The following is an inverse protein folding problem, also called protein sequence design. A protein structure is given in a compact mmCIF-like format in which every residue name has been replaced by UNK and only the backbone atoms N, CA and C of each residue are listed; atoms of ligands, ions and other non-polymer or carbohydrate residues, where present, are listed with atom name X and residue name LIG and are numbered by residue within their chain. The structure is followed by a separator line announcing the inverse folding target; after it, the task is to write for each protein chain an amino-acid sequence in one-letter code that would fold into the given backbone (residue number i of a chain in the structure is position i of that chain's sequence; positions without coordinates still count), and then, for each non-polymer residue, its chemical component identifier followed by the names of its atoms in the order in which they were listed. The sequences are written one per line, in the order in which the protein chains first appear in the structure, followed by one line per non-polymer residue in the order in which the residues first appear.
data_IF_041257811310
#
_entry.id   IF_041257811310
#
_cell.length_a   1.000
_cell.length_b   1.000
_cell.length_c   1.000
_cell.angle_alpha   90.00
_cell.angle_beta   90.00
_cell.angle_gamma   90.00
#
_symmetry.space_group_name_H-M   'P 1'
#
loop_
_entity.id
_entity.type
_entity.pdbx_description
1 polymer ?
#
# COMPACT_ATOMS: atom_id res chain seq x y z
N UNK A 1 24.08 -9.17 2.58
CA UNK A 1 23.17 -9.77 1.39
C UNK A 1 22.26 -9.19 1.10
N UNK A 2 23.02 -8.59 -0.33
CA UNK A 2 22.39 -7.57 -1.14
C UNK A 2 20.66 -7.90 -1.97
N UNK A 3 20.89 -9.18 -2.09
CA UNK A 3 20.42 -9.87 -3.03
C UNK A 3 18.29 -10.41 -1.76
N UNK A 4 18.70 -10.50 -1.16
CA UNK A 4 17.80 -10.27 0.07
C UNK A 4 17.21 -9.43 0.20
N UNK A 5 17.36 -8.18 0.41
CA UNK A 5 17.07 -7.02 -0.15
C UNK A 5 16.17 -6.51 -0.45
N UNK A 6 17.00 -6.74 -2.12
CA UNK A 6 16.63 -6.87 -3.46
C UNK A 6 15.20 -7.59 -3.70
N UNK A 7 14.78 -8.31 -3.03
CA UNK A 7 13.56 -9.52 -3.10
C UNK A 7 12.51 -8.91 -2.03
N UNK A 8 13.66 -8.34 -1.34
CA UNK A 8 12.08 -8.17 -0.23
C UNK A 8 11.47 -7.10 -0.59
N UNK A 9 12.20 -6.20 -1.37
CA UNK A 9 11.61 -4.55 -1.58
C UNK A 9 10.46 -5.17 -3.32
N UNK A 10 11.26 -6.36 -3.60
CA UNK A 10 10.29 -6.52 -5.23
C UNK A 10 9.34 -7.02 -5.07
N UNK A 11 9.25 -8.28 -3.81
CA UNK A 11 7.69 -8.76 -3.67
C UNK A 11 7.44 -8.13 -2.56
N UNK A 12 7.43 -6.85 -1.80
CA UNK A 12 6.66 -6.17 -0.97
C UNK A 12 5.85 -5.43 -2.26
N UNK A 13 6.52 -4.42 -3.02
CA UNK A 13 5.85 -3.89 -4.56
C UNK A 13 4.67 -4.93 -5.24
N UNK A 14 5.06 -5.74 -5.42
CA UNK A 14 3.98 -6.39 -6.35
C UNK A 14 3.12 -6.89 -5.40
N UNK A 15 2.98 -6.75 -3.89
CA UNK A 15 2.09 -7.10 -2.75
C UNK A 15 1.46 -5.64 -2.66
N UNK A 16 1.98 -4.73 -2.83
CA UNK A 16 0.92 -3.63 -2.78
C UNK A 16 0.32 -3.03 -4.33
N UNK A 17 1.24 -3.24 -5.60
CA UNK A 17 0.78 -3.30 -6.64
C UNK A 17 -0.53 -4.33 -6.94
N UNK A 18 -0.47 -5.36 -6.35
CA UNK A 18 -1.52 -6.84 -6.05
C UNK A 18 -3.05 -5.78 -5.18
N UNK A 19 -2.58 -4.59 -4.29
CA UNK A 19 -3.60 -4.26 -3.61
C UNK A 19 -3.91 -2.92 -4.34
N UNK A 20 -3.64 -2.29 -5.19
CA UNK A 20 -4.01 -1.42 -6.01
C UNK A 20 -4.85 -1.83 -6.81
N UNK A 21 -4.35 -3.14 -7.60
CA UNK A 21 -5.58 -4.25 -8.08
C UNK A 21 -7.01 -3.99 -7.43
N UNK A 22 -6.75 -4.21 -6.44
CA UNK A 22 -7.84 -4.59 -5.37
C UNK A 22 -8.88 -3.41 -4.94
N UNK A 23 -8.33 -2.58 -4.82
CA UNK A 23 -9.40 -0.83 -4.61
C UNK A 23 -9.81 -0.86 -6.27
N UNK A 24 -9.11 -1.05 -7.25
CA UNK A 24 -9.78 -0.94 -8.66
C UNK A 24 -10.75 -1.28 -8.96
N UNK A 25 -10.72 -2.87 -8.44
CA UNK A 25 -11.79 -4.04 -8.50
C UNK A 25 -12.93 -3.42 -7.28
N UNK A 26 -12.55 -2.73 -6.47
CA UNK A 26 -13.45 -2.16 -5.29
C UNK A 26 -14.46 -0.92 -6.05
N UNK A 27 -13.77 -0.01 -6.97
CA UNK A 27 -14.00 1.28 -7.52
C UNK A 27 -15.53 0.56 -8.00
N UNK A 28 -15.15 -0.32 -9.33
CA UNK A 28 -15.84 -0.87 -10.55
C UNK A 28 -17.02 -1.81 -9.72
N UNK A 29 -17.11 -2.71 -8.51
CA UNK A 29 -17.94 -3.06 -7.97
C UNK A 29 -18.70 -2.10 -7.36
N UNK A 30 -18.41 -0.42 -6.47
CA UNK A 30 -19.50 0.56 -6.30
C UNK A 30 -19.67 0.79 -7.54
N UNK A 31 -19.10 1.01 -8.44
CA UNK A 31 -19.73 1.47 -10.01
C UNK A 31 -21.60 0.66 -10.34
N UNK A 32 -20.77 -0.31 -10.40
CA UNK A 32 -22.11 -1.16 -10.43
C UNK A 32 -23.27 -1.02 -9.70
N UNK A 33 -22.96 -1.28 -8.68
CA UNK A 33 -23.76 -0.97 -7.91
C UNK A 33 -24.86 -0.01 -7.37
N UNK A 34 -24.05 1.64 -8.00
CA UNK A 34 -24.94 2.38 -8.43
C UNK A 34 -25.66 2.58 -9.18
N UNK A 35 -25.11 1.88 -10.61
CA UNK A 35 -25.80 2.19 -12.21
C UNK A 35 -27.27 0.85 -11.76
N UNK A 36 -26.71 0.45 -10.49
CA UNK A 36 -27.94 -0.73 -10.61
C UNK A 36 -29.23 -0.65 -9.05
N UNK A 37 -29.01 0.56 -8.81
CA UNK A 37 -29.86 1.79 -7.58
C UNK A 37 -29.82 0.78 -6.23
N UNK A 38 -28.85 0.10 -6.09
CA UNK A 38 -28.37 -0.85 -4.92
C UNK A 38 -28.28 0.41 -3.66
N UNK A 39 -27.45 1.22 -4.20
CA UNK A 39 -26.84 2.29 -3.14
C UNK A 39 -26.98 3.70 -3.55
N UNK A 40 -27.63 4.93 -3.00
CA UNK A 40 -27.81 5.89 -2.80
C UNK A 40 -26.37 6.88 -3.54
N UNK A 41 -26.70 7.66 -4.38
CA UNK A 41 -25.45 8.76 -4.72
C UNK A 41 -24.76 9.16 -3.51
N UNK A 42 -25.04 9.54 -2.74
CA UNK A 42 -24.72 9.78 -1.39
C UNK A 42 -23.43 8.60 -1.05
N UNK A 43 -23.51 7.19 -1.10
CA UNK A 43 -23.30 6.22 -0.45
C UNK A 43 -22.42 6.07 -1.50
N UNK A 44 -22.31 6.34 -2.78
CA UNK A 44 -21.76 5.86 -4.05
C UNK A 44 -20.74 7.09 -3.80
N UNK A 45 -20.89 8.38 -4.01
CA UNK A 45 -19.55 9.62 -3.49
C UNK A 45 -19.01 9.46 -2.09
N UNK A 46 -19.63 8.97 -1.30
CA UNK A 46 -18.48 8.58 0.04
C UNK A 46 -17.51 7.69 -0.05
N UNK A 47 -17.84 6.22 -0.79
CA UNK A 47 -17.00 5.38 -1.16
C UNK A 47 -16.32 5.55 -2.24
N UNK A 48 -15.97 6.39 -3.27
CA UNK A 48 -15.39 6.14 -4.09
C UNK A 48 -14.38 7.39 -3.74
N UNK A 49 -14.54 8.62 -3.31
CA UNK A 49 -13.93 9.81 -2.67
C UNK A 49 -12.79 8.95 -1.25
N UNK A 50 -13.48 7.91 -0.66
CA UNK A 50 -12.43 7.24 -0.06
C UNK A 50 -11.70 6.17 -0.67
N UNK A 51 -12.25 6.01 -1.50
CA UNK A 51 -11.27 4.68 -2.72
C UNK A 51 -9.79 5.39 -2.99
N UNK A 52 -10.54 6.90 -3.75
CA UNK A 52 -9.64 7.28 -4.76
C UNK A 52 -8.59 8.04 -3.57
N UNK A 53 -8.95 8.49 -2.54
CA UNK A 53 -7.49 8.63 -1.31
C UNK A 53 -6.27 7.54 -1.55
N UNK A 54 -7.77 6.27 -0.69
CA UNK A 54 -6.64 4.79 -0.75
C UNK A 54 -5.53 4.75 -1.68
N UNK A 55 -6.28 4.46 -2.82
CA UNK A 55 -5.62 4.20 -4.18
C UNK A 55 -4.61 5.28 -4.19
N UNK A 56 -5.17 6.53 -3.63
CA UNK A 56 -3.46 7.61 -3.61
C UNK A 56 -2.51 7.52 -3.27
N UNK A 57 -2.96 7.13 -1.55
CA UNK A 57 -1.94 6.85 -0.67
C UNK A 57 -1.23 5.43 -0.76
N UNK A 58 -1.84 4.96 -1.27
CA UNK A 58 -0.78 3.50 -1.87
C UNK A 58 0.16 3.80 -2.87
N UNK A 59 0.12 4.40 -4.00
CA UNK A 59 0.41 4.78 -5.51
C UNK A 59 1.92 5.97 -5.28
N UNK A 60 1.91 6.57 -3.98
CA UNK A 60 2.71 6.95 -3.34
C UNK A 60 3.28 6.27 -2.35
N UNK A 61 2.99 5.37 -2.03
CA UNK A 61 4.13 4.66 -1.26
C UNK A 61 5.11 3.40 -2.13
N UNK A 62 4.14 2.87 -3.34
CA UNK A 62 4.62 2.53 -4.08
C UNK A 62 6.17 3.39 -4.55
N UNK A 63 6.25 4.91 -5.02
CA UNK A 63 6.61 5.41 -5.83
C UNK A 63 8.16 5.93 -4.47
N UNK A 64 7.74 6.17 -2.83
CA UNK A 64 8.29 5.90 -1.87
C UNK A 64 9.25 4.30 -1.93
N UNK A 65 9.22 3.61 -2.37
CA UNK A 65 9.75 2.20 -1.99
C UNK A 65 10.92 2.05 -3.45
N UNK A 66 10.42 2.81 -4.46
CA UNK A 66 11.60 2.86 -5.81
C UNK A 66 12.93 4.04 -5.71
N UNK A 67 12.55 4.63 -4.55
CA UNK A 67 13.42 5.71 -4.11
C UNK A 67 14.55 5.25 -2.99
N UNK A 68 14.27 4.39 -2.61
CA UNK A 68 14.82 3.32 -1.06
C UNK A 68 16.76 2.66 -1.58
N UNK A 69 17.62 3.80 -1.39
CA UNK A 69 18.82 3.09 -1.57
C UNK A 69 19.24 1.83 -0.20
N UNK A 70 19.32 0.77 -1.29
CA UNK A 70 19.23 -0.78 -0.35
C UNK A 70 21.08 -0.63 0.53
N UNK A 71 21.66 0.43 0.02
CA UNK A 71 23.22 0.19 1.11
C UNK A 71 23.30 1.13 2.06
N UNK A 72 22.47 1.66 2.75
CA UNK A 72 22.30 1.90 3.84
C UNK A 72 21.83 1.41 4.92
N UNK A 73 21.37 -0.10 4.80
CA UNK A 73 20.94 -0.77 5.42
C UNK A 73 21.64 -2.20 5.54
N UNK A 74 21.95 -2.61 6.69
CA UNK A 74 23.00 -3.47 7.19
C UNK A 74 21.94 -4.97 6.74
N UNK A 75 20.87 -5.07 6.87
CA UNK A 75 20.19 -6.31 7.26
C UNK A 75 19.03 -5.84 6.78
N UNK A 76 17.76 -7.03 6.29
CA UNK A 76 16.28 -6.75 5.89
C UNK A 76 15.44 -6.36 6.78
N UNK A 77 15.77 -6.25 7.71
CA UNK A 77 15.12 -6.26 9.09
C UNK A 77 14.90 -4.58 9.57
N UNK A 78 16.13 -4.32 9.19
CA UNK A 78 16.86 -2.72 9.23
C UNK A 78 15.81 -2.10 8.10
N UNK A 79 15.96 -2.82 6.58
CA UNK A 79 15.35 -2.30 6.06
C UNK A 79 13.56 -2.30 6.10
N UNK A 80 13.16 -3.12 6.40
CA UNK A 80 11.71 -3.07 6.47
C UNK A 80 11.42 -2.23 7.74
N UNK A 81 12.12 -2.38 9.11
CA UNK A 81 11.60 -0.97 9.80
C UNK A 81 11.85 0.20 9.21
N UNK A 82 12.61 0.66 8.57
CA UNK A 82 12.77 1.96 7.66
C UNK A 82 11.88 1.92 7.01
N UNK A 83 11.51 1.44 6.15
CA UNK A 83 9.94 1.08 5.17
C UNK A 83 9.11 1.22 6.32
N UNK A 84 8.85 0.93 7.38
CA UNK A 84 7.32 0.76 7.77
C UNK A 84 7.43 2.45 9.04
N UNK A 85 8.37 2.80 9.27
CA UNK A 85 8.45 4.29 9.30
C UNK A 85 8.14 5.44 7.97
N UNK A 86 8.69 5.11 7.37
CA UNK A 86 8.78 5.77 5.71
C UNK A 86 6.91 6.12 5.63
N UNK A 87 6.66 5.06 5.28
CA UNK A 87 5.38 4.82 5.56
C UNK A 87 4.48 5.39 6.32
N UNK A 88 4.10 5.29 7.32
CA UNK A 88 3.91 5.90 8.89
C UNK A 88 4.06 7.36 8.98
N UNK A 89 5.40 8.03 8.43
CA UNK A 89 5.13 9.68 8.19
C UNK A 89 4.24 10.09 6.48
N UNK A 90 4.27 8.81 6.12
CA UNK A 90 3.62 9.32 4.38
C UNK A 90 2.25 9.81 4.47
N UNK A 91 1.88 8.79 5.48
CA UNK A 91 0.24 8.67 5.57
C UNK A 91 -0.21 9.79 6.37
N UNK A 92 0.82 10.22 7.37
CA UNK A 92 0.48 11.52 8.34
C UNK A 92 0.35 12.57 7.56
N UNK A 93 1.69 12.84 6.78
CA UNK A 93 2.08 14.42 6.00
C UNK A 93 1.13 14.67 5.18
N UNK A 94 0.05 13.46 4.31
CA UNK A 94 -0.49 13.29 3.32
C UNK A 94 -1.76 13.41 4.07
N UNK A 95 -1.92 13.26 5.02
CA UNK A 95 -3.53 13.26 5.77
C UNK A 95 -4.01 11.95 5.13
N UNK A 96 -3.28 10.95 4.97
CA UNK A 96 -3.77 9.74 3.79
C UNK A 96 -4.61 9.07 4.81
N UNK A 97 -5.62 8.01 4.70
CA UNK A 97 -6.70 7.21 5.22
C UNK A 97 -5.92 6.09 6.25
N UNK A 98 -5.66 5.83 7.49
CA UNK A 98 -4.98 5.14 8.07
C UNK A 98 -4.88 3.74 7.96
N UNK A 99 -6.14 3.13 7.33
CA UNK A 99 -6.63 1.62 6.22
C UNK A 99 -5.29 1.83 5.15
N UNK A 100 -4.63 2.93 4.58
CA UNK A 100 -3.35 2.80 3.77
C UNK A 100 -1.92 2.26 4.56
N UNK A 101 -1.69 2.88 5.48
CA UNK A 101 -0.83 2.22 7.01
C UNK A 101 -1.09 0.80 7.62
N UNK A 102 -2.52 0.79 7.72
CA UNK A 102 -3.03 -0.84 7.70
C UNK A 102 -2.12 -1.66 6.81
N UNK A 103 -3.22 -1.91 5.33
CA UNK A 103 -2.80 -2.39 4.27
C UNK A 103 -1.41 -2.72 4.03
N UNK A 104 -0.93 -1.85 4.18
CA UNK A 104 0.87 -1.55 3.24
C UNK A 104 1.57 -2.56 5.06
N UNK A 105 1.21 -2.24 6.20
CA UNK A 105 2.01 -2.43 7.40
C UNK A 105 1.84 -4.45 7.30
N UNK A 106 0.42 -4.67 6.89
CA UNK A 106 0.35 -6.66 6.71
C UNK A 106 1.08 -7.13 5.82
N UNK A 107 1.14 -6.01 4.43
CA UNK A 107 2.24 -6.80 3.45
C UNK A 107 3.63 -6.66 3.46
N UNK A 108 4.19 -5.70 4.04
CA UNK A 108 5.61 -5.81 4.79
C UNK A 108 5.52 -6.88 5.92
N UNK A 109 5.14 -6.85 6.68
CA UNK A 109 5.34 -8.06 7.88
C UNK A 109 4.90 -9.60 7.05
N UNK A 110 4.25 -9.81 5.97
CA UNK A 110 3.89 -11.21 5.34
C UNK A 110 5.38 -11.22 4.40
N UNK A 111 5.64 -10.11 3.97
CA UNK A 111 6.89 -9.97 3.09
C UNK A 111 8.37 -10.65 3.81
N UNK A 112 8.47 -9.71 5.19
CA UNK A 112 9.45 -9.64 6.21
C UNK A 112 9.87 -11.23 6.24
N UNK A 113 8.54 -12.04 6.90
CA UNK A 113 8.44 -13.28 7.47
C UNK A 113 9.22 -13.73 6.08
N UNK A 114 8.85 -13.85 5.33
CA UNK A 114 9.18 -14.32 3.98
C UNK A 114 10.59 -14.71 3.66
N UNK A 115 11.06 -13.37 3.96
CA UNK A 115 12.89 -12.99 3.48
C UNK A 115 13.46 -13.40 4.66
N UNK A 116 13.09 -13.70 5.52
CA UNK A 116 14.16 -14.60 7.01
C UNK A 116 13.46 -15.68 7.24
N UNK A 117 12.71 -16.14 6.48
CA UNK A 117 12.51 -17.44 6.65
C UNK A 117 13.99 -18.42 5.84
#
# INVERSE_FOLDING_TARGET
MPERKRLFLKILKAEIEDCLEDVEDLENLYERKFRGDEVTPYVYNENEALLAREFRGLSQVLSSIDLVDLDRYASVEDLAAAVDEMIQKKVLEYENPQAVYGIVKRKLLKVLRYATS
#
